data_IF_255589613586
#
_entry.id   IF_255589613586
#
_cell.length_a   1.000
_cell.length_b   1.000
_cell.length_c   1.000
_cell.angle_alpha   90.00
_cell.angle_beta   90.00
_cell.angle_gamma   90.00
#
_symmetry.space_group_name_H-M   'P 1'
#
loop_
_entity.id
_entity.type
_entity.pdbx_description
1 polymer ?
#
# COMPACT_ATOMS: atom_id res chain seq x y z
N UNK A 1 7.37 3.91 28.00
CA UNK A 1 8.77 3.37 26.78
C UNK A 1 7.24 2.64 25.51
N UNK A 2 7.32 3.57 24.34
CA UNK A 2 6.51 3.62 23.31
C UNK A 2 7.16 2.57 22.33
N UNK A 3 6.76 1.30 22.05
CA UNK A 3 6.83 0.11 21.08
C UNK A 3 7.27 0.43 19.65
N UNK A 4 8.00 1.29 18.44
CA UNK A 4 7.85 1.65 17.72
C UNK A 4 7.09 0.91 16.24
N UNK A 5 6.81 -0.36 16.53
CA UNK A 5 5.48 -1.43 16.25
C UNK A 5 4.06 -0.47 16.20
N UNK A 6 4.05 0.18 17.46
CA UNK A 6 2.64 0.63 18.04
C UNK A 6 2.79 2.15 17.00
N UNK A 7 3.47 2.68 17.41
CA UNK A 7 3.76 4.23 16.90
C UNK A 7 3.49 3.58 14.77
N UNK A 8 3.92 3.09 14.03
CA UNK A 8 3.77 2.81 13.08
C UNK A 8 2.09 2.18 12.93
N UNK A 9 1.91 1.23 13.48
CA UNK A 9 0.46 1.28 13.43
C UNK A 9 -0.47 2.42 13.94
N UNK A 10 -0.11 2.91 14.66
CA UNK A 10 -0.71 4.13 14.93
C UNK A 10 -1.11 5.23 13.63
N UNK A 11 0.13 5.41 13.02
CA UNK A 11 0.50 6.39 11.69
C UNK A 11 -0.96 5.44 10.69
N UNK A 12 -0.58 4.23 10.29
CA UNK A 12 -1.43 3.54 9.53
C UNK A 12 -3.06 3.71 9.91
N UNK A 13 -2.87 3.35 11.30
CA UNK A 13 -4.72 3.67 11.26
C UNK A 13 -5.33 4.51 11.32
N UNK A 14 -4.41 5.95 11.31
CA UNK A 14 -4.99 7.38 11.12
C UNK A 14 -5.00 7.32 9.90
N UNK A 15 -3.94 7.06 8.95
CA UNK A 15 -4.22 7.16 7.82
C UNK A 15 -5.38 6.27 7.20
N UNK A 16 -5.91 4.82 7.44
CA UNK A 16 -6.99 4.26 7.48
C UNK A 16 -8.25 5.17 7.66
N UNK A 17 -8.23 5.75 8.99
CA UNK A 17 -9.58 6.70 8.96
C UNK A 17 -9.86 7.74 8.25
N UNK A 18 -9.12 8.15 7.33
CA UNK A 18 -9.16 8.94 6.05
C UNK A 18 -9.38 8.18 4.96
N UNK A 19 -9.38 6.79 4.88
CA UNK A 19 -9.59 6.00 4.21
C UNK A 19 -8.27 5.71 2.77
N UNK A 20 -7.06 6.32 3.42
CA UNK A 20 -5.91 6.07 2.45
C UNK A 20 -5.45 4.50 3.10
N UNK A 21 -4.52 3.41 2.24
CA UNK A 21 -3.91 2.73 2.71
C UNK A 21 -2.71 2.93 3.27
N UNK A 22 -2.61 2.86 4.45
CA UNK A 22 -0.95 3.42 4.98
C UNK A 22 -0.15 1.59 5.22
N UNK A 23 0.91 1.70 3.86
CA UNK A 23 1.97 0.33 4.04
C UNK A 23 3.36 1.08 4.85
N UNK A 24 4.21 0.23 5.75
CA UNK A 24 5.11 0.17 6.24
C UNK A 24 6.29 -0.08 5.51
N UNK A 25 6.69 0.67 5.12
CA UNK A 25 8.52 0.22 4.40
C UNK A 25 9.97 0.23 5.35
N UNK A 26 10.27 -0.81 5.17
CA UNK A 26 11.65 -0.95 5.97
C UNK A 26 12.90 -0.48 5.15
N UNK A 27 13.99 0.31 5.15
CA UNK A 27 14.91 0.32 5.00
C UNK A 27 16.19 -0.24 5.94
N UNK A 28 17.49 -0.12 5.35
CA UNK A 28 18.79 -0.57 5.90
C UNK A 28 18.74 -0.16 7.46
N UNK A 29 18.25 1.35 7.67
CA UNK A 29 18.43 1.49 8.84
C UNK A 29 17.06 2.62 9.09
N UNK A 30 16.04 2.25 8.97
CA UNK A 30 14.90 3.39 9.15
C UNK A 30 13.60 2.78 8.60
N UNK A 31 12.21 3.30 8.87
CA UNK A 31 11.17 2.77 7.69
C UNK A 31 10.70 4.00 7.48
N UNK A 32 9.62 4.22 6.81
CA UNK A 32 8.72 4.91 6.36
C UNK A 32 7.31 4.69 6.24
N UNK A 33 6.27 5.25 6.46
CA UNK A 33 5.01 5.22 6.30
C UNK A 33 4.51 5.96 4.77
N UNK A 34 4.01 4.97 3.97
CA UNK A 34 3.92 5.51 2.31
C UNK A 34 2.40 4.86 2.40
N UNK A 35 1.69 6.03 1.30
CA UNK A 35 0.12 5.91 1.33
C UNK A 35 -0.01 6.95 -0.20
N UNK A 36 -0.87 5.75 -0.87
CA UNK A 36 -1.35 6.69 -1.82
C UNK A 36 -2.36 7.33 -1.96
N UNK A 37 -2.20 8.55 -2.33
CA UNK A 37 -3.57 9.61 -2.81
C UNK A 37 -3.93 9.40 -3.67
N UNK A 38 -5.72 9.44 -3.84
CA UNK A 38 -6.60 9.22 -5.09
C UNK A 38 -6.39 9.89 -6.21
N UNK A 39 -5.16 11.30 -6.28
CA UNK A 39 -5.34 11.96 -7.36
C UNK A 39 -3.77 11.46 -7.78
N UNK A 40 -3.19 10.59 -7.23
CA UNK A 40 -2.15 9.35 -7.89
C UNK A 40 -0.93 10.33 -7.56
N UNK A 41 -0.86 10.94 -6.68
CA UNK A 41 0.55 11.08 -5.74
C UNK A 41 0.50 10.41 -4.48
N UNK A 42 1.65 10.57 -4.22
CA UNK A 42 2.16 9.44 -2.77
C UNK A 42 2.44 10.34 -1.39
N UNK A 43 2.06 10.20 -0.46
CA UNK A 43 2.26 11.11 0.75
C UNK A 43 3.56 9.56 1.38
N UNK A 44 4.51 10.36 1.99
CA UNK A 44 5.57 9.34 2.63
C UNK A 44 5.53 10.22 4.22
N UNK A 45 5.84 9.25 5.26
CA UNK A 45 6.05 10.12 6.50
C UNK A 45 7.52 9.40 7.07
N UNK A 46 8.78 10.02 7.10
CA UNK A 46 9.30 9.43 7.66
C UNK A 46 10.23 10.47 9.05
N UNK A 47 10.78 9.28 10.00
CA UNK A 47 11.68 10.01 10.76
C UNK A 47 13.22 10.89 10.15
N UNK A 48 13.95 11.44 10.80
CA UNK A 48 14.88 11.78 9.95
C UNK A 48 15.78 10.61 9.69
N UNK A 49 16.30 11.20 8.62
CA UNK A 49 17.39 10.10 7.70
C UNK A 49 18.45 10.22 7.88
N UNK A 50 19.19 11.28 8.74
CA UNK A 50 20.50 10.90 9.21
C UNK A 50 20.68 10.75 10.64
N UNK A 51 21.21 9.67 11.28
CA UNK A 51 21.29 9.66 12.21
C UNK A 51 22.07 10.04 13.53
N UNK A 52 21.15 10.26 14.51
CA UNK A 52 21.65 10.29 16.04
C UNK A 52 22.64 8.96 16.04
N UNK A 53 23.85 9.05 16.28
CA UNK A 53 24.70 7.66 16.82
C UNK A 53 23.88 7.09 17.93
N UNK A 54 23.01 7.09 18.51
CA UNK A 54 21.80 6.40 19.13
C UNK A 54 20.56 6.47 18.10
N UNK A 55 19.93 5.52 17.62
CA UNK A 55 18.77 5.45 17.51
C UNK A 55 17.56 4.97 18.29
N UNK A 56 17.02 6.33 18.99
CA UNK A 56 16.20 6.26 19.79
C UNK A 56 14.96 5.50 19.65
N UNK A 57 14.35 4.37 20.23
CA UNK A 57 12.89 3.78 20.48
C UNK A 57 11.87 4.80 19.75
N UNK A 58 11.88 6.00 19.75
CA UNK A 58 10.83 6.77 19.25
C UNK A 58 11.79 7.98 18.73
N UNK A 59 11.25 8.70 17.30
CA UNK A 59 12.15 9.25 16.21
C UNK A 59 11.60 10.98 17.31
N UNK A 60 12.83 11.54 17.21
CA UNK A 60 12.86 12.76 17.59
C UNK A 60 12.31 13.68 16.97
N UNK A 61 12.00 13.49 15.54
CA UNK A 61 11.53 14.36 14.52
C UNK A 61 10.89 13.87 13.79
N UNK A 62 10.26 14.28 12.40
CA UNK A 62 9.93 14.10 11.84
C UNK A 62 9.59 14.64 10.50
N UNK A 63 9.66 14.38 9.43
CA UNK A 63 9.61 14.80 7.76
C UNK A 63 8.32 14.33 6.83
N UNK A 64 7.40 14.76 6.06
CA UNK A 64 6.12 14.69 5.63
C UNK A 64 6.53 14.77 4.33
N UNK A 65 6.60 14.04 3.37
CA UNK A 65 6.36 14.51 1.91
C UNK A 65 5.42 14.01 1.19
N UNK A 66 5.07 14.75 0.00
CA UNK A 66 4.48 14.43 -1.04
C UNK A 66 4.97 14.54 -2.70
N UNK A 67 4.88 13.57 -3.06
CA UNK A 67 5.49 13.37 -4.43
C UNK A 67 4.58 12.58 -5.34
N UNK A 68 4.52 13.11 -6.99
CA UNK A 68 4.11 12.72 -7.97
C UNK A 68 5.29 12.93 -9.24
N UNK A 69 5.78 11.25 -10.12
CA UNK A 69 6.62 11.57 -10.57
C UNK A 69 6.22 11.76 -12.20
N UNK A 70 4.93 11.56 -12.25
CA UNK A 70 3.94 11.93 -13.57
C UNK A 70 3.33 13.24 -13.38
N UNK A 71 3.40 13.69 -14.82
CA UNK A 71 3.19 15.17 -15.24
C UNK A 71 1.78 15.78 -14.60
N UNK A 72 1.48 16.62 -14.27
CA UNK A 72 2.59 17.64 -13.19
C UNK A 72 3.10 16.99 -12.31
N UNK A 73 4.89 16.66 -12.29
CA UNK A 73 5.33 16.38 -11.08
C UNK A 73 5.14 17.27 -10.06
N UNK A 74 5.20 16.50 -9.03
CA UNK A 74 4.95 17.30 -7.90
C UNK A 74 5.76 16.51 -6.51
N UNK A 75 6.52 17.73 -5.95
CA UNK A 75 6.97 17.51 -4.29
C UNK A 75 7.22 18.53 -3.67
N UNK A 76 6.72 18.34 -2.45
CA UNK A 76 5.56 18.90 -1.82
C UNK A 76 6.42 18.67 -0.01
N UNK A 77 6.86 19.60 0.77
CA UNK A 77 7.50 19.15 2.36
C UNK A 77 5.96 19.81 2.63
N UNK A 78 4.76 18.65 3.53
CA UNK A 78 4.23 18.97 4.03
C UNK A 78 4.01 19.31 5.47
N UNK A 79 5.03 18.67 6.58
CA UNK A 79 5.46 18.83 7.28
C UNK A 79 6.85 18.49 7.98
N UNK A 80 7.52 19.16 8.27
CA UNK A 80 9.18 19.25 8.82
C UNK A 80 9.44 19.67 10.00
N UNK A 81 9.74 18.75 10.91
CA UNK A 81 9.99 19.24 12.27
C UNK A 81 11.56 18.74 12.56
N UNK A 82 12.11 18.91 11.68
CA UNK A 82 13.82 18.48 12.10
C UNK A 82 14.61 19.93 12.67
N UNK A 83 15.12 19.76 13.07
CA UNK A 83 16.13 21.17 13.61
C UNK A 83 16.15 21.94 12.40
N UNK A 84 16.15 22.92 12.63
CA UNK A 84 15.52 24.51 11.49
C UNK A 84 14.62 24.36 10.76
N UNK A 85 13.71 22.98 10.99
CA UNK A 85 12.31 22.85 10.26
C UNK A 85 11.25 24.17 10.86
N UNK A 86 10.45 24.01 9.24
CA UNK A 86 8.86 24.99 10.28
C UNK A 86 7.90 24.56 11.20
N UNK A 87 8.09 23.38 11.46
CA UNK A 87 7.83 22.92 12.58
C UNK A 87 8.38 21.91 13.54
N UNK A 88 10.13 22.90 14.27
CA UNK A 88 11.28 21.71 14.51
C UNK A 88 10.34 22.33 16.39
N UNK A 89 9.61 23.29 16.99
CA UNK A 89 8.80 23.35 17.76
C UNK A 89 8.29 21.90 18.39
N UNK A 90 7.68 21.04 17.48
CA UNK A 90 6.37 20.21 17.86
C UNK A 90 7.60 18.53 17.51
N UNK A 91 8.88 18.48 17.14
CA UNK A 91 9.54 17.59 17.66
C UNK A 91 8.93 16.40 16.85
N UNK A 92 9.44 15.36 17.81
CA UNK A 92 8.62 13.87 17.58
C UNK A 92 6.83 14.05 18.06
N UNK A 93 6.29 14.64 17.88
CA UNK A 93 5.21 14.91 18.01
C UNK A 93 4.31 14.20 17.07
N UNK A 94 3.91 13.03 17.25
CA UNK A 94 3.11 12.33 16.13
C UNK A 94 1.19 13.07 16.40
N UNK A 95 0.95 13.66 17.48
CA UNK A 95 -0.62 14.31 17.17
C UNK A 95 -0.59 15.59 16.18
N UNK A 96 0.64 16.85 16.34
CA UNK A 96 0.85 17.85 15.50
C UNK A 96 1.28 17.21 14.07
N UNK A 97 1.59 16.25 14.01
CA UNK A 97 2.51 15.66 12.95
C UNK A 97 0.96 15.10 11.74
N UNK A 98 0.10 14.45 12.57
CA UNK A 98 -1.07 14.15 12.41
C UNK A 98 -1.93 14.74 11.85
N UNK A 99 -2.47 16.21 12.68
CA UNK A 99 -3.36 17.57 12.57
C UNK A 99 -2.75 18.43 11.52
N UNK A 100 -1.33 18.26 10.88
CA UNK A 100 -0.94 18.76 9.64
C UNK A 100 -1.17 17.97 8.27
N UNK A 101 -1.00 16.74 8.79
CA UNK A 101 -1.26 15.64 7.24
C UNK A 101 -2.67 15.75 6.62
N UNK A 102 -3.82 16.02 7.89
CA UNK A 102 -5.12 16.13 7.96
C UNK A 102 -5.28 17.01 7.33
N UNK A 103 -5.03 18.35 7.83
CA UNK A 103 -5.34 19.63 7.24
C UNK A 103 -4.63 20.00 5.63
N UNK A 104 -3.65 19.34 5.02
CA UNK A 104 -3.00 18.97 3.56
C UNK A 104 -4.27 18.11 3.14
N UNK A 105 -4.71 17.10 3.41
CA UNK A 105 -5.42 16.54 2.89
C UNK A 105 -7.04 16.91 2.38
N UNK A 106 -7.56 17.19 3.74
CA UNK A 106 -8.64 18.80 3.43
C UNK A 106 -8.33 19.70 2.26
N UNK A 107 -7.49 20.59 2.20
CA UNK A 107 -6.68 21.34 1.08
C UNK A 107 -6.71 20.86 -0.43
N UNK A 108 -6.15 19.13 -0.46
CA UNK A 108 -6.23 18.97 -1.47
C UNK A 108 -7.33 17.95 -2.01
N UNK A 109 -8.90 18.12 -1.11
CA UNK A 109 -9.95 17.35 -1.34
C UNK A 109 -10.09 16.00 -1.30
N UNK A 110 -9.09 15.34 -0.68
CA UNK A 110 -8.66 13.96 -0.40
C UNK A 110 -10.30 13.80 0.38
N UNK A 111 -10.87 12.64 0.01
CA UNK A 111 -12.53 12.35 0.82
C UNK A 111 -12.26 11.58 1.89
N UNK A 112 -12.73 11.38 2.90
CA UNK A 112 -12.93 11.03 4.21
C UNK A 112 -13.18 9.45 3.73
N UNK A 113 -12.77 8.78 4.70
CA UNK A 113 -13.09 6.97 4.56
C UNK A 113 -14.67 6.63 4.47
N UNK A 114 -15.79 7.94 5.40
CA UNK A 114 -17.30 7.69 4.81
C UNK A 114 -17.62 8.53 3.64
N UNK A 115 -17.35 9.24 3.01
CA UNK A 115 -17.18 9.92 1.52
C UNK A 115 -17.06 8.92 0.40
N UNK A 116 -16.28 8.27 0.24
CA UNK A 116 -15.55 7.22 -0.53
C UNK A 116 -16.48 6.25 -0.38
N UNK A 117 -16.85 5.75 1.16
CA UNK A 117 -17.70 4.34 0.81
C UNK A 117 -19.42 4.55 0.05
N UNK A 118 -19.73 5.95 0.92
CA UNK A 118 -21.12 6.56 0.27
C UNK A 118 -20.71 6.81 -1.39
N UNK A 119 -19.55 7.08 -2.31
CA UNK A 119 -19.29 7.50 -3.47
C UNK A 119 -19.19 5.92 -4.17
N UNK A 120 -18.58 4.98 -3.78
CA UNK A 120 -18.53 3.49 -4.20
C UNK A 120 -20.00 2.81 -3.94
N UNK A 121 -20.75 3.10 -2.80
CA UNK A 121 -22.13 2.77 -2.62
C UNK A 121 -23.30 3.06 -3.79
N UNK A 122 -22.81 4.23 -4.31
CA UNK A 122 -23.64 5.06 -5.60
C UNK A 122 -23.39 4.71 -6.81
N UNK A 123 -22.07 4.28 -6.73
CA UNK A 123 -21.67 3.49 -7.98
C UNK A 123 -21.84 2.39 -8.20
N UNK A 124 -21.95 1.27 -6.84
CA UNK A 124 -22.83 0.15 -7.10
C UNK A 124 -24.09 -0.18 -7.35
N UNK A 125 -25.14 1.15 -6.38
CA UNK A 125 -26.42 0.97 -7.13
C UNK A 125 -26.64 1.34 -8.44
N UNK A 126 -25.94 2.16 -9.10
CA UNK A 126 -26.03 2.35 -10.41
C UNK A 126 -25.74 1.17 -11.38
N UNK A 127 -25.21 0.29 -10.96
CA UNK A 127 -24.82 -0.95 -11.90
C UNK A 127 -25.89 -2.27 -11.68
N UNK A 128 -26.85 -1.74 -10.81
CA UNK A 128 -27.91 -2.58 -10.46
C UNK A 128 -29.27 -2.12 -11.28
N UNK A 129 -29.96 -3.29 -12.25
CA UNK A 129 -31.02 -2.53 -12.63
C UNK A 129 -32.02 -3.16 -11.64
N UNK A 130 -33.18 -2.34 -10.76
CA UNK A 130 -33.83 -3.06 -10.30
C UNK A 130 -34.82 -4.32 -11.05
N UNK A 131 -35.10 -5.39 -10.07
CA UNK A 131 -36.29 -6.11 -10.84
C UNK A 131 -35.81 -7.45 -11.98
N UNK A 132 -34.95 -8.55 -11.11
CA UNK A 132 -35.40 -9.72 -12.28
C UNK A 132 -35.74 -10.64 -10.58
N UNK A 133 -36.75 -10.70 -10.20
CA UNK A 133 -37.71 -11.63 -9.22
C UNK A 133 -37.18 -13.30 -9.42
N UNK A 134 -37.02 -13.89 -8.78
CA UNK A 134 -36.57 -15.10 -8.85
C UNK A 134 -37.70 -16.49 -9.44
N UNK A 135 -38.20 -16.93 -10.41
CA UNK A 135 -38.58 -17.55 -10.96
C UNK A 135 -38.85 -19.19 -10.50
N UNK A 136 -39.64 -19.29 -9.59
CA UNK A 136 -39.40 -20.47 -8.41
C UNK A 136 -39.75 -21.70 -9.54
N UNK A 137 -38.93 -22.47 -10.56
CA UNK A 137 -38.64 -23.29 -11.17
C UNK A 137 -38.48 -24.77 -10.19
N UNK A 138 -39.36 -25.07 -9.64
CA UNK A 138 -39.46 -26.95 -8.72
C UNK A 138 -39.38 -27.48 -10.05
N UNK A 139 -38.09 -28.21 -9.98
CA UNK A 139 -37.78 -29.42 -11.04
C UNK A 139 -37.52 -30.56 -9.75
N UNK A 140 -38.20 -31.80 -9.73
CA UNK A 140 -37.91 -32.61 -8.64
C UNK A 140 -37.05 -33.50 -8.96
N UNK A 141 -35.95 -34.20 -7.82
CA UNK A 141 -35.61 -35.22 -7.73
C UNK A 141 -36.23 -36.45 -8.48
N UNK A 142 -35.28 -37.44 -9.50
CA UNK A 142 -36.01 -38.61 -10.05
C UNK A 142 -34.34 -38.83 -10.26
N UNK A 143 -34.51 -40.20 -9.69
CA UNK A 143 -33.56 -41.00 -9.60
C UNK A 143 -32.19 -41.43 -10.59
N UNK A 144 -30.65 -41.56 -10.24
CA UNK A 144 -29.72 -42.84 -11.03
C UNK A 144 -30.40 -44.20 -11.42
N UNK A 145 -29.96 -44.90 -12.06
CA UNK A 145 -29.27 -45.80 -11.80
C UNK A 145 -27.93 -46.11 -12.55
N UNK A 146 -26.83 -46.57 -11.78
CA UNK A 146 -26.08 -47.41 -12.43
C UNK A 146 -25.58 -48.37 -13.38
N UNK A 147 -24.90 -48.60 -14.42
CA UNK A 147 -24.39 -50.04 -14.93
C UNK A 147 -23.54 -49.95 -15.81
N UNK A 148 -21.94 -50.48 -15.64
CA UNK A 148 -20.79 -51.19 -16.20
C UNK A 148 -20.51 -50.21 -17.52
N UNK A 149 -19.11 -50.25 -18.23
CA UNK A 149 -17.93 -51.05 -17.82
C UNK A 149 -16.90 -50.70 -18.73
N UNK A 150 -15.74 -50.91 -17.41
CA UNK A 150 -14.44 -51.23 -17.99
C UNK A 150 -13.64 -50.76 -19.56
N UNK A 151 -12.19 -49.98 -19.47
CA UNK A 151 -11.05 -50.40 -19.93
C UNK A 151 -10.25 -49.57 -19.44
N UNK A 152 -8.68 -50.44 -19.10
CA UNK A 152 -7.69 -49.80 -19.40
C UNK A 152 -6.82 -50.44 -19.92
N UNK A 153 -5.09 -50.23 -20.08
CA UNK A 153 -4.31 -48.44 -19.87
C UNK A 153 -4.04 -48.68 -21.43
N UNK A 154 -3.44 -46.97 -21.89
CA UNK A 154 -2.04 -46.96 -22.63
C UNK A 154 -1.53 -45.93 -22.26
N UNK A 155 -0.34 -46.19 -22.15
CA UNK A 155 0.66 -45.39 -21.13
C UNK A 155 1.48 -44.46 -21.75
N UNK A 156 2.04 -43.68 -20.78
CA UNK A 156 2.70 -42.35 -21.29
C UNK A 156 4.04 -42.59 -21.79
N UNK A 157 4.85 -41.83 -22.34
CA UNK A 157 6.32 -41.51 -22.34
C UNK A 157 5.88 -40.39 -23.30
N UNK A 158 7.39 -39.48 -23.10
CA UNK A 158 8.56 -38.75 -22.39
C UNK A 158 8.42 -37.28 -22.44
N UNK A 159 9.19 -36.99 -20.64
CA UNK A 159 9.20 -35.47 -20.60
C UNK A 159 10.24 -35.11 -21.88
N UNK A 160 10.80 -33.69 -22.12
CA UNK A 160 11.73 -32.93 -22.53
C UNK A 160 11.95 -31.59 -21.94
N UNK A 161 13.04 -32.22 -21.28
CA UNK A 161 14.06 -31.40 -20.52
C UNK A 161 14.48 -30.48 -21.72
N UNK A 162 14.80 -29.27 -21.20
CA UNK A 162 15.33 -28.48 -21.75
C UNK A 162 15.85 -26.75 -20.97
N UNK A 163 16.44 -27.54 -19.70
CA UNK A 163 16.97 -26.16 -18.92
C UNK A 163 17.87 -24.72 -20.14
N UNK A 164 17.13 -23.74 -19.93
CA UNK A 164 17.83 -22.69 -19.91
C UNK A 164 18.51 -21.44 -18.98
N UNK A 165 20.08 -21.81 -18.90
CA UNK A 165 20.87 -21.15 -18.10
C UNK A 165 20.63 -19.72 -18.27
N UNK A 166 21.07 -18.65 -17.48
CA UNK A 166 21.00 -17.42 -17.38
C UNK A 166 23.05 -17.24 -18.23
N UNK A 167 22.92 -16.29 -19.37
CA UNK A 167 24.03 -15.89 -19.78
C UNK A 167 25.42 -15.40 -18.73
N UNK A 168 26.53 -15.70 -19.52
CA UNK A 168 27.85 -15.33 -18.03
C UNK A 168 28.13 -13.60 -18.08
N UNK A 169 28.35 -13.04 -16.59
CA UNK A 169 28.73 -11.78 -16.95
C UNK A 169 30.30 -11.90 -17.38
N UNK A 170 30.20 -10.68 -18.40
CA UNK A 170 31.67 -10.50 -18.88
C UNK A 170 32.29 -9.39 -17.56
N UNK A 171 33.57 -9.98 -17.14
CA UNK A 171 34.27 -9.24 -16.61
C UNK A 171 35.45 -8.61 -17.72
N UNK A 172 35.53 -7.62 -17.59
CA UNK A 172 36.30 -6.52 -18.13
C UNK A 172 37.49 -5.41 -17.71
N UNK A 173 38.50 -5.82 -17.55
CA UNK A 173 39.86 -4.96 -16.50
C UNK A 173 39.51 -3.66 -16.96
N UNK A 174 40.17 -2.57 -15.98
CA UNK A 174 40.98 -1.56 -15.74
C UNK A 174 42.51 -1.92 -17.07
N UNK A 175 43.15 -0.95 -17.33
CA UNK A 175 44.28 -0.30 -16.37
C UNK A 175 44.29 1.12 -16.03
N UNK A 176 45.21 1.78 -15.03
CA UNK A 176 45.65 3.02 -14.78
C UNK A 176 45.93 4.32 -16.03
N UNK A 177 45.79 5.08 -15.91
CA UNK A 177 46.65 6.22 -16.18
C UNK A 177 46.64 6.97 -14.86
#
# INVERSE_FOLDING_TARGET
>A
MSDPRRLQAALCSALGQRGLEGTVEYGLSDYIVHAELPDGSSLIISPPQEPPSEHPETPESWMVTRHRSAEPAVYEVIYDSEPDGPHARHGGSVPDLLSAVDARLDQLGVPTRQEQERSGEARAATVLPPDSAPSRARVALASSPSVGQRVLPTGPPPESSARAAPPPASSSSAPRL
#
